data_IF_255192798226
#
_entry.id   IF_255192798226
#
_cell.length_a   1.000
_cell.length_b   1.000
_cell.length_c   1.000
_cell.angle_alpha   90.00
_cell.angle_beta   90.00
_cell.angle_gamma   90.00
#
_symmetry.space_group_name_H-M   'P 1'
#
loop_
_entity.id
_entity.type
_entity.pdbx_description
1 polymer ?
#
# COMPACT_ATOMS: atom_id res chain seq x y z
N UNK A 1 2.23 48.62 67.65
CA UNK A 1 1.44 48.88 66.31
C UNK A 1 2.44 47.51 66.02
N UNK A 2 1.39 46.73 65.55
CA UNK A 2 1.86 45.29 64.60
C UNK A 2 1.74 45.39 63.58
N UNK A 3 2.44 45.48 62.24
CA UNK A 3 1.75 45.31 60.71
C UNK A 3 2.07 43.84 60.69
N UNK A 4 0.78 43.63 60.08
CA UNK A 4 0.53 42.54 59.37
C UNK A 4 0.94 42.71 57.71
N UNK A 5 2.12 41.29 57.37
CA UNK A 5 2.54 40.99 56.46
C UNK A 5 1.17 40.21 55.17
N UNK A 6 0.32 40.65 54.84
CA UNK A 6 0.08 39.84 54.14
C UNK A 6 0.28 39.13 52.38
N UNK A 7 0.84 38.25 52.50
CA UNK A 7 1.61 37.50 51.63
C UNK A 7 0.83 36.48 50.89
N UNK A 8 0.42 37.37 49.59
CA UNK A 8 -0.46 36.68 48.41
C UNK A 8 0.14 35.12 48.02
N UNK A 9 0.06 34.39 47.94
CA UNK A 9 0.73 33.20 47.11
C UNK A 9 -0.50 33.06 45.96
N UNK A 10 0.16 33.49 44.65
CA UNK A 10 -0.19 33.47 43.63
C UNK A 10 -0.18 32.12 43.16
N UNK A 11 -0.98 31.13 43.01
CA UNK A 11 -1.47 30.20 42.68
C UNK A 11 -1.71 30.26 41.05
N UNK A 12 -0.12 29.76 40.51
CA UNK A 12 0.20 29.74 38.96
C UNK A 12 -0.54 28.07 38.64
N UNK A 13 -2.23 28.36 38.13
CA UNK A 13 -2.48 26.72 37.97
C UNK A 13 -1.76 26.39 36.23
N UNK A 14 -1.00 25.34 35.93
CA UNK A 14 -0.60 25.09 34.65
C UNK A 14 -1.90 25.03 33.69
N UNK A 15 -2.14 26.40 32.92
CA UNK A 15 -2.67 26.16 32.21
C UNK A 15 -2.65 24.16 31.20
N UNK A 16 -2.99 23.43 31.27
CA UNK A 16 -3.06 22.66 30.37
C UNK A 16 -3.55 22.98 28.87
N UNK A 17 -2.60 23.57 27.79
CA UNK A 17 -2.98 23.24 26.63
C UNK A 17 -3.26 22.18 25.99
N UNK A 18 -4.41 22.32 26.08
CA UNK A 18 -5.09 20.84 25.01
C UNK A 18 -4.60 20.81 24.01
N UNK A 19 -3.67 20.03 23.69
CA UNK A 19 -2.89 19.61 22.27
C UNK A 19 -4.11 18.47 21.57
N UNK A 20 -4.54 19.71 20.48
CA UNK A 20 -5.20 19.52 19.75
C UNK A 20 -4.63 18.05 18.93
N UNK A 21 -5.66 17.11 18.35
CA UNK A 21 -5.47 16.03 18.08
C UNK A 21 -4.84 16.23 16.53
N UNK A 22 -3.77 15.79 16.27
CA UNK A 22 -3.30 16.29 14.65
C UNK A 22 -4.04 15.76 14.06
N UNK A 23 -4.45 16.25 12.99
CA UNK A 23 -5.53 16.03 11.76
C UNK A 23 -4.81 15.53 10.60
N UNK A 24 -5.13 14.66 10.11
CA UNK A 24 -4.82 13.46 8.81
C UNK A 24 -5.65 14.00 8.10
N UNK A 25 -5.44 14.02 6.70
CA UNK A 25 -6.18 13.82 5.76
C UNK A 25 -5.54 12.31 5.02
N UNK A 26 -6.15 11.27 4.07
CA UNK A 26 -5.73 9.91 3.21
C UNK A 26 -6.70 10.80 1.81
N UNK A 27 -5.63 10.89 1.09
CA UNK A 27 -6.35 11.09 -0.40
C UNK A 27 -6.25 9.22 -1.06
N UNK A 28 -7.20 8.80 -1.10
CA UNK A 28 -6.97 7.51 -1.51
C UNK A 28 -7.97 7.02 -2.87
N UNK A 29 -6.61 6.90 -3.71
CA UNK A 29 -7.02 6.54 -5.19
C UNK A 29 -7.96 5.67 -5.15
N UNK A 30 -8.27 4.56 -4.56
CA UNK A 30 -9.87 3.64 -5.39
C UNK A 30 -11.31 3.89 -5.26
N UNK A 31 -11.82 3.11 -5.43
CA UNK A 31 -13.33 3.34 -5.27
C UNK A 31 -13.47 3.07 -3.34
N UNK A 32 -14.71 3.59 -3.49
CA UNK A 32 -14.65 3.83 -2.02
C UNK A 32 -15.88 2.56 -1.15
N UNK A 33 -16.05 1.50 -2.34
CA UNK A 33 -15.96 0.08 -2.74
C UNK A 33 -15.42 -0.95 -2.47
N UNK A 34 -14.27 -0.69 -2.90
CA UNK A 34 -12.61 -1.09 -3.07
C UNK A 34 -12.37 -2.26 -2.21
N UNK A 35 -12.19 -3.57 -2.43
CA UNK A 35 -11.93 -3.96 -0.87
C UNK A 35 -10.48 -3.80 -0.76
N UNK A 36 -9.50 -3.42 -1.35
CA UNK A 36 -8.34 -3.37 -0.96
C UNK A 36 -8.62 -1.62 -0.48
N UNK A 37 -8.66 -0.83 -1.07
CA UNK A 37 -8.72 0.36 -0.06
C UNK A 37 -9.49 1.03 0.53
N UNK A 38 -10.78 0.19 1.06
CA UNK A 38 -11.54 0.29 1.96
C UNK A 38 -10.71 -0.37 3.60
N UNK A 39 -9.94 -1.36 3.23
CA UNK A 39 -9.16 -2.22 4.07
C UNK A 39 -7.90 -1.36 4.41
N UNK A 40 -7.60 -0.99 3.18
CA UNK A 40 -5.95 -0.16 3.81
C UNK A 40 -6.55 1.64 4.70
N UNK A 41 -7.37 1.52 4.61
CA UNK A 41 -8.35 3.27 5.29
C UNK A 41 -8.57 2.49 6.77
N UNK A 42 -9.27 1.10 6.56
CA UNK A 42 -9.42 0.68 8.06
C UNK A 42 -8.57 0.68 8.78
N UNK A 43 -7.25 -0.41 8.42
CA UNK A 43 -6.11 -0.06 9.02
C UNK A 43 -5.86 1.03 9.70
N UNK A 44 -5.36 2.27 8.62
CA UNK A 44 -5.11 3.41 8.94
C UNK A 44 -5.77 3.92 10.14
N UNK A 45 -7.29 3.64 9.63
CA UNK A 45 -8.24 4.21 11.11
C UNK A 45 -7.61 3.85 12.16
N UNK A 46 -7.38 2.39 12.59
CA UNK A 46 -7.03 1.74 13.69
C UNK A 46 -5.78 2.19 14.39
N UNK A 47 -4.99 2.87 13.48
CA UNK A 47 -3.71 3.23 13.75
C UNK A 47 -3.83 4.41 14.41
N UNK A 48 -4.66 5.22 13.81
CA UNK A 48 -5.74 6.69 14.10
C UNK A 48 -5.86 6.65 15.43
N UNK A 49 -6.97 5.91 15.73
CA UNK A 49 -7.52 5.78 16.85
C UNK A 49 -6.79 5.31 18.10
N UNK A 50 -5.67 4.24 17.96
CA UNK A 50 -4.89 4.32 19.25
C UNK A 50 -3.68 5.57 19.15
N UNK A 51 -3.41 6.23 18.35
CA UNK A 51 -2.33 6.95 18.26
C UNK A 51 -2.98 8.44 18.91
N UNK A 52 -4.37 8.78 19.02
CA UNK A 52 -4.90 9.97 19.30
C UNK A 52 -4.99 10.45 18.06
N UNK A 53 -5.20 10.39 16.99
CA UNK A 53 -4.89 11.36 15.41
C UNK A 53 -6.43 10.84 14.92
N UNK A 54 -6.56 12.20 14.42
CA UNK A 54 -7.93 12.70 13.61
C UNK A 54 -7.74 12.46 12.18
N UNK A 55 -8.49 11.04 11.91
CA UNK A 55 -7.90 10.47 9.90
C UNK A 55 -9.73 11.14 9.47
N UNK A 56 -9.64 12.12 8.16
CA UNK A 56 -10.18 11.92 7.38
C UNK A 56 -10.06 11.07 5.89
N UNK A 57 -10.79 9.76 5.50
CA UNK A 57 -10.81 9.40 4.08
C UNK A 57 -11.10 9.97 2.90
N UNK A 58 -10.62 10.57 2.09
CA UNK A 58 -11.55 10.96 0.72
C UNK A 58 -11.04 10.19 -0.63
N UNK A 59 -11.67 9.22 -1.34
CA UNK A 59 -11.85 8.62 -2.14
C UNK A 59 -11.99 9.37 -3.58
N UNK A 60 -10.56 9.25 -4.16
CA UNK A 60 -11.03 9.63 -5.43
C UNK A 60 -11.32 9.16 -6.66
N UNK A 61 -11.71 7.75 -6.33
CA UNK A 61 -12.88 6.88 -7.62
C UNK A 61 -12.09 6.61 -8.64
N UNK A 62 -10.65 6.58 -8.24
CA UNK A 62 -9.51 6.03 -9.67
C UNK A 62 -9.44 6.79 -10.68
N UNK A 63 -10.11 8.45 -10.31
CA UNK A 63 -9.81 9.52 -11.02
C UNK A 63 -8.71 10.44 -10.68
N UNK A 64 -7.62 11.13 -11.86
CA UNK A 64 -6.86 11.42 -11.53
C UNK A 64 -6.63 12.72 -11.33
N UNK A 65 -8.05 13.48 -11.87
CA UNK A 65 -8.38 15.01 -11.94
C UNK A 65 -9.26 14.83 -10.53
N UNK A 66 -9.92 13.73 -10.08
CA UNK A 66 -10.64 14.38 -8.99
C UNK A 66 -9.52 14.40 -7.83
N UNK A 67 -8.86 13.14 -7.79
CA UNK A 67 -7.36 13.72 -6.92
C UNK A 67 -6.97 14.90 -6.80
N UNK A 68 -6.84 15.66 -7.73
CA UNK A 68 -6.22 16.73 -8.06
C UNK A 68 -7.20 17.87 -7.12
N UNK A 69 -8.26 17.60 -7.71
CA UNK A 69 -9.50 18.68 -7.39
C UNK A 69 -9.38 18.55 -5.91
N UNK A 70 -9.44 17.48 -5.48
CA UNK A 70 -9.54 17.35 -3.78
C UNK A 70 -8.62 18.03 -3.12
N UNK A 71 -7.23 17.45 -3.59
CA UNK A 71 -5.96 18.07 -3.13
C UNK A 71 -6.07 19.65 -3.20
N UNK A 72 -6.55 20.27 -4.22
CA UNK A 72 -6.37 21.90 -4.30
C UNK A 72 -7.40 22.17 -3.31
N UNK A 73 -8.96 21.64 -3.44
CA UNK A 73 -9.73 22.08 -2.34
C UNK A 73 -9.29 21.84 -0.42
N UNK A 74 -8.34 20.75 -0.01
CA UNK A 74 -7.82 20.95 1.13
C UNK A 74 -6.55 21.83 1.26
N UNK A 75 -5.96 21.81 -0.04
CA UNK A 75 -4.50 22.56 0.64
C UNK A 75 -4.39 24.45 0.29
N UNK A 76 -5.86 24.75 -0.13
CA UNK A 76 -6.43 25.93 -0.62
C UNK A 76 -7.44 26.47 0.27
N UNK A 77 -8.19 25.45 0.92
CA UNK A 77 -9.45 25.81 1.49
C UNK A 77 -9.03 26.24 3.03
N UNK A 78 -10.15 26.96 3.81
CA UNK A 78 -10.33 26.89 5.18
C UNK A 78 -10.16 26.59 6.51
N UNK A 79 -10.16 25.06 6.30
CA UNK A 79 -9.78 24.00 6.50
C UNK A 79 -8.88 22.75 6.22
N UNK A 80 -7.59 23.50 6.46
CA UNK A 80 -5.93 22.77 6.13
C UNK A 80 -5.95 21.48 6.95
N UNK A 81 -5.64 20.46 6.34
CA UNK A 81 -4.93 19.24 7.68
C UNK A 81 -3.60 19.69 7.70
N UNK A 82 -3.33 19.51 8.86
CA UNK A 82 -1.93 18.98 9.38
C UNK A 82 -0.81 18.10 8.13
N UNK A 83 -1.72 17.00 8.42
CA UNK A 83 -0.86 15.94 7.33
C UNK A 83 -1.88 15.87 5.74
N UNK A 84 -1.04 15.74 4.64
CA UNK A 84 -1.56 14.95 3.87
C UNK A 84 -1.21 13.67 3.24
N UNK A 85 -1.62 12.39 3.41
CA UNK A 85 -1.41 11.27 2.97
C UNK A 85 -1.74 11.03 1.75
N UNK A 86 -0.95 10.83 0.79
CA UNK A 86 -1.19 11.05 -0.69
C UNK A 86 -0.84 9.43 -1.43
N UNK A 87 -0.99 8.75 -2.34
CA UNK A 87 -0.43 7.80 -3.30
C UNK A 87 -0.30 8.42 -4.87
N UNK A 88 1.04 7.82 -5.34
CA UNK A 88 1.51 8.45 -6.44
C UNK A 88 0.56 7.44 -7.91
N UNK A 89 -0.65 7.24 -7.40
CA UNK A 89 -1.78 6.96 -8.69
C UNK A 89 -1.47 7.70 -9.75
N UNK A 90 -1.65 6.94 -10.96
CA UNK A 90 -1.63 7.80 -12.45
C UNK A 90 -0.69 8.97 -12.41
N UNK A 91 0.60 9.06 -11.62
CA UNK A 91 1.41 10.25 -11.34
C UNK A 91 0.91 11.59 -10.55
N UNK A 92 -0.24 11.41 -9.87
CA UNK A 92 -0.50 12.49 -9.23
C UNK A 92 0.24 13.79 -8.67
N UNK A 93 1.32 13.02 -7.54
CA UNK A 93 2.10 13.82 -6.41
C UNK A 93 3.39 14.73 -7.20
N UNK A 94 3.82 14.69 -7.97
CA UNK A 94 4.20 15.99 -8.57
C UNK A 94 3.60 17.15 -8.33
N UNK A 95 2.18 17.37 -9.24
CA UNK A 95 0.99 18.38 -8.94
C UNK A 95 0.75 19.07 -7.60
N UNK A 96 0.34 17.65 -6.94
CA UNK A 96 0.08 17.14 -5.21
C UNK A 96 1.08 18.24 -4.64
N UNK A 97 2.37 17.76 -4.77
CA UNK A 97 3.76 18.75 -3.92
C UNK A 97 3.49 20.13 -4.44
N UNK A 98 3.31 20.56 -5.61
CA UNK A 98 3.56 21.91 -6.10
C UNK A 98 2.42 22.79 -5.72
N UNK A 99 0.97 22.21 -5.03
CA UNK A 99 -0.18 22.70 -4.82
C UNK A 99 0.18 22.81 -3.43
N UNK A 100 0.88 22.09 -2.54
CA UNK A 100 0.98 22.18 -1.22
C UNK A 100 1.84 23.45 -0.76
N UNK A 101 3.03 23.86 -1.74
CA UNK A 101 3.85 25.09 -1.63
C UNK A 101 3.30 26.25 -0.93
N UNK A 102 4.00 26.35 0.50
CA UNK A 102 3.68 27.56 1.25
C UNK A 102 2.19 27.29 2.27
N UNK A 103 1.58 26.59 2.17
CA UNK A 103 0.32 26.04 2.59
C UNK A 103 0.81 25.79 4.55
N UNK A 104 1.67 25.49 4.61
CA UNK A 104 2.12 24.87 6.05
C UNK A 104 1.16 23.15 6.01
N UNK A 105 0.70 22.69 5.04
CA UNK A 105 0.41 21.12 5.18
C UNK A 105 1.85 20.34 5.15
N UNK A 106 1.94 18.92 5.93
CA UNK A 106 2.79 18.77 5.39
C UNK A 106 2.20 17.38 5.06
N UNK A 107 3.20 16.59 3.71
CA UNK A 107 2.76 15.77 2.93
C UNK A 107 3.74 14.42 3.30
N UNK A 108 2.85 13.16 3.08
CA UNK A 108 3.32 11.80 2.98
C UNK A 108 3.04 10.96 1.87
N UNK A 109 3.95 10.24 0.99
CA UNK A 109 3.24 9.58 0.28
C UNK A 109 3.68 7.73 1.18
N UNK A 110 2.36 7.92 0.33
CA UNK A 110 2.56 5.89 0.85
C UNK A 110 1.77 5.34 -0.90
N UNK A 111 2.79 3.77 -0.25
CA UNK A 111 2.39 2.20 -1.65
C UNK A 111 2.81 3.49 -2.43
N UNK A 112 2.67 3.99 -3.57
CA UNK A 112 3.02 4.38 -4.69
C UNK A 112 4.27 5.49 -4.54
N UNK A 113 5.26 5.48 -4.79
CA UNK A 113 6.47 6.82 -4.29
C UNK A 113 6.25 7.57 -5.63
N UNK A 114 7.39 8.69 -5.75
CA UNK A 114 7.75 9.13 -6.70
C UNK A 114 8.43 8.03 -7.62
N UNK A 115 8.36 8.00 -9.41
CA UNK A 115 8.78 7.43 -10.26
C UNK A 115 10.48 8.48 -10.37
N UNK A 116 11.37 7.62 -11.09
CA UNK A 116 12.99 7.81 -10.91
C UNK A 116 12.84 9.41 -11.74
N UNK A 117 12.46 9.60 -12.59
CA UNK A 117 11.95 10.53 -13.52
C UNK A 117 11.57 12.02 -12.78
N UNK A 118 10.42 11.62 -12.08
CA UNK A 118 9.64 12.53 -11.16
C UNK A 118 10.52 12.81 -10.16
N UNK A 119 11.34 12.36 -9.26
CA UNK A 119 12.35 12.39 -8.49
C UNK A 119 12.86 13.21 -8.71
N UNK A 120 13.88 13.19 -9.25
CA UNK A 120 15.03 14.10 -10.57
C UNK A 120 14.39 15.10 -10.91
N UNK A 121 13.13 15.39 -11.15
CA UNK A 121 12.80 16.64 -11.77
C UNK A 121 12.28 17.66 -10.86
N UNK A 122 12.60 16.56 -9.25
CA UNK A 122 12.28 17.45 -7.81
C UNK A 122 13.33 17.84 -7.02
N UNK A 123 14.54 16.78 -7.11
CA UNK A 123 15.75 17.22 -6.21
C UNK A 123 16.40 18.44 -7.01
N UNK A 124 16.26 18.59 -8.19
CA UNK A 124 16.97 19.99 -8.75
C UNK A 124 16.21 21.32 -8.28
N UNK A 125 14.55 21.12 -7.20
CA UNK A 125 14.91 22.26 -6.85
C UNK A 125 13.82 21.38 -5.50
N UNK A 126 15.25 21.42 -4.51
CA UNK A 126 14.87 21.21 -2.85
C UNK A 126 13.92 21.87 -2.04
N UNK A 127 13.68 23.01 -2.36
CA UNK A 127 12.92 24.08 -1.71
C UNK A 127 11.55 23.48 -2.11
N UNK A 128 11.29 23.00 -3.52
CA UNK A 128 9.53 22.47 -3.71
C UNK A 128 9.53 21.23 -3.04
N UNK A 129 10.14 20.35 -1.87
CA UNK A 129 10.43 19.42 -1.72
C UNK A 129 10.09 19.23 0.16
N UNK A 130 10.24 21.09 0.00
CA UNK A 130 10.15 21.02 2.21
C UNK A 130 9.13 20.23 2.62
N UNK A 131 8.09 20.17 2.09
CA UNK A 131 6.33 19.81 2.55
C UNK A 131 6.79 18.37 2.41
N UNK A 132 7.71 17.42 2.08
CA UNK A 132 7.32 15.88 2.01
C UNK A 132 8.08 15.54 3.19
N UNK A 133 7.41 15.48 3.84
CA UNK A 133 8.27 14.65 5.32
C UNK A 133 8.76 13.26 5.18
N UNK A 134 7.96 12.51 4.09
CA UNK A 134 8.40 10.92 3.47
C UNK A 134 7.60 10.33 2.60
N UNK A 135 7.85 8.98 2.70
CA UNK A 135 7.76 7.91 1.35
C UNK A 135 7.64 6.71 1.81
N UNK A 136 6.78 6.06 2.32
CA UNK A 136 6.86 4.54 2.64
C UNK A 136 6.23 4.12 1.27
N UNK A 137 7.09 2.91 0.53
CA UNK A 137 6.38 2.33 -0.83
C UNK A 137 6.66 0.88 -0.21
N UNK A 138 5.93 0.10 -1.41
CA UNK A 138 6.14 -0.98 -0.96
C UNK A 138 7.20 -2.11 -1.78
N UNK A 139 7.94 -3.46 -1.57
CA UNK A 139 8.80 -4.23 -2.70
C UNK A 139 7.95 -4.73 -3.46
N UNK A 140 7.21 -4.15 -3.86
CA UNK A 140 6.91 -4.55 -5.67
C UNK A 140 7.48 -5.33 -6.16
N UNK A 141 8.37 -4.76 -6.79
CA UNK A 141 9.14 -5.32 -7.92
C UNK A 141 9.74 -6.77 -7.23
N UNK A 142 10.27 -6.93 -5.83
CA UNK A 142 10.78 -8.45 -5.04
C UNK A 142 9.28 -9.12 -5.08
N UNK A 143 8.09 -8.84 -4.95
CA UNK A 143 7.07 -9.24 -4.75
C UNK A 143 6.61 -10.00 -6.48
N UNK A 144 6.72 -9.08 -7.27
CA UNK A 144 6.29 -9.83 -8.75
C UNK A 144 7.68 -10.86 -9.25
N UNK A 145 8.91 -10.65 -8.68
CA UNK A 145 9.65 -11.36 -8.83
C UNK A 145 9.49 -13.30 -8.40
N UNK A 146 9.20 -13.16 -7.03
CA UNK A 146 8.74 -14.00 -6.06
C UNK A 146 7.76 -14.66 -6.56
N UNK A 147 6.73 -14.62 -6.84
CA UNK A 147 5.35 -14.71 -7.70
C UNK A 147 5.72 -15.64 -8.71
N UNK A 148 6.73 -15.33 -9.83
CA UNK A 148 6.94 -16.26 -10.73
C UNK A 148 7.74 -17.89 -10.38
N UNK A 149 8.54 -17.25 -9.28
CA UNK A 149 9.44 -18.63 -8.87
C UNK A 149 8.62 -18.98 -7.97
N UNK A 150 7.44 -18.56 -7.68
CA UNK A 150 6.71 -19.55 -6.50
C UNK A 150 5.99 -20.73 -7.76
N UNK A 151 4.98 -19.42 -8.35
CA UNK A 151 4.47 -20.65 -9.50
C UNK A 151 4.84 -21.58 -10.07
N UNK A 152 5.99 -21.40 -10.57
CA UNK A 152 7.05 -22.08 -11.09
C UNK A 152 7.60 -23.26 -10.12
N UNK A 153 8.17 -23.28 -9.38
CA UNK A 153 8.12 -24.57 -7.89
C UNK A 153 6.90 -25.43 -7.50
N UNK A 154 5.57 -25.22 -8.25
CA UNK A 154 4.16 -25.63 -8.14
C UNK A 154 3.89 -26.85 -9.64
N UNK A 155 4.76 -26.39 -10.11
CA UNK A 155 4.88 -27.22 -11.51
C UNK A 155 5.46 -28.40 -11.09
N UNK A 156 5.01 -29.32 -11.83
CA UNK A 156 6.06 -30.44 -12.12
C UNK A 156 7.36 -30.61 -12.90
N UNK A 157 8.26 -31.07 -12.30
CA UNK A 157 9.35 -31.11 -12.63
C UNK A 157 10.03 -30.91 -14.35
N UNK A 158 9.88 -30.55 -15.25
CA UNK A 158 9.63 -30.75 -16.63
C UNK A 158 10.62 -29.27 -17.28
N UNK A 159 11.01 -29.74 -18.54
CA UNK A 159 11.72 -29.41 -18.88
C UNK A 159 10.83 -28.29 -20.25
N UNK A 160 9.64 -28.96 -20.46
CA UNK A 160 8.74 -28.95 -21.56
C UNK A 160 8.58 -27.36 -21.39
N UNK A 161 8.39 -26.68 -22.48
CA UNK A 161 7.80 -25.21 -22.53
C UNK A 161 6.22 -24.93 -21.70
N UNK A 162 6.34 -24.11 -20.52
CA UNK A 162 4.97 -23.62 -20.21
C UNK A 162 4.32 -22.40 -20.76
N UNK A 163 3.45 -21.92 -21.06
CA UNK A 163 2.85 -20.60 -21.40
C UNK A 163 2.06 -20.15 -20.17
N UNK A 164 2.70 -18.52 -19.94
CA UNK A 164 2.35 -17.67 -19.20
C UNK A 164 1.27 -16.47 -19.98
N UNK A 165 0.38 -16.72 -19.13
CA UNK A 165 -0.56 -15.12 -19.29
C UNK A 165 0.28 -13.99 -17.69
N UNK A 166 0.00 -12.46 -18.26
CA UNK A 166 0.17 -11.55 -17.19
C UNK A 166 -1.40 -10.95 -17.11
N UNK A 167 -1.57 -10.26 -16.34
CA UNK A 167 -2.43 -9.25 -15.91
C UNK A 167 -1.93 -8.35 -14.91
N UNK A 168 -1.70 -7.19 -15.73
CA UNK A 168 -0.78 -5.98 -14.97
C UNK A 168 -2.07 -4.85 -14.57
N UNK A 169 -1.55 -4.19 -14.27
CA UNK A 169 -2.57 -3.10 -13.05
C UNK A 169 -2.99 -1.96 -14.37
N UNK A 170 -3.32 -0.74 -13.27
CA UNK A 170 -2.77 0.46 -14.81
C UNK A 170 -2.17 0.66 -14.96
N UNK A 171 -1.36 1.17 -16.46
CA UNK A 171 -0.08 0.88 -16.56
C UNK A 171 0.91 2.35 -16.46
N UNK A 172 0.30 3.17 -15.85
CA UNK A 172 0.59 4.97 -14.84
C UNK A 172 0.63 5.01 -13.81
N UNK A 173 0.62 3.35 -13.09
CA UNK A 173 0.87 3.33 -11.67
C UNK A 173 2.26 2.81 -11.10
N UNK A 174 3.05 3.05 -10.50
CA UNK A 174 4.54 2.74 -10.42
C UNK A 174 3.87 1.00 -9.48
N UNK A 175 3.41 0.47 -8.94
CA UNK A 175 3.32 -0.74 -8.37
C UNK A 175 2.85 -1.64 -9.30
N UNK A 176 1.97 -1.37 -10.28
CA UNK A 176 1.85 -2.05 -11.73
C UNK A 176 3.22 -2.19 -12.32
N UNK A 177 3.72 -1.35 -12.74
CA UNK A 177 5.37 -0.88 -13.69
C UNK A 177 6.12 -2.22 -12.67
N UNK A 178 6.39 -1.95 -11.47
CA UNK A 178 7.53 -2.96 -10.76
C UNK A 178 7.15 -4.02 -10.52
N UNK A 179 5.83 -4.48 -9.92
CA UNK A 179 5.59 -5.97 -10.22
C UNK A 179 5.74 -6.41 -11.62
N UNK A 180 4.93 -5.78 -12.49
CA UNK A 180 5.61 -6.60 -14.25
C UNK A 180 7.12 -6.62 -14.23
N UNK A 181 7.98 -5.52 -13.95
CA UNK A 181 9.42 -5.43 -13.94
C UNK A 181 10.07 -6.75 -13.30
N UNK A 182 9.47 -6.91 -11.99
CA UNK A 182 9.80 -8.11 -11.30
C UNK A 182 9.93 -9.64 -11.68
N UNK A 183 8.39 -9.84 -12.23
CA UNK A 183 7.94 -11.01 -13.06
C UNK A 183 8.69 -11.08 -14.62
N UNK A 184 9.20 -9.79 -14.94
CA UNK A 184 9.98 -10.23 -16.34
C UNK A 184 11.56 -10.67 -15.66
N UNK A 185 11.67 -9.98 -14.74
CA UNK A 185 12.81 -10.25 -14.37
C UNK A 185 13.60 -12.12 -13.51
N UNK A 186 12.12 -12.32 -13.54
CA UNK A 186 12.42 -13.74 -13.28
C UNK A 186 11.88 -14.72 -14.16
N UNK A 187 11.24 -14.22 -15.35
CA UNK A 187 11.47 -15.13 -16.13
C UNK A 187 13.37 -15.21 -17.06
N UNK A 188 14.20 -14.64 -16.85
CA UNK A 188 15.70 -14.81 -17.12
C UNK A 188 15.82 -15.87 -16.31
N UNK A 189 15.76 -16.49 -14.86
CA UNK A 189 15.76 -17.78 -14.32
C UNK A 189 14.96 -19.36 -15.11
N UNK A 190 13.85 -18.79 -15.60
CA UNK A 190 13.09 -19.97 -16.22
C UNK A 190 12.95 -20.02 -17.95
N UNK A 191 14.13 -20.80 -18.46
CA UNK A 191 13.78 -20.28 -19.58
C UNK A 191 12.94 -21.47 -20.25
N UNK A 192 11.85 -22.29 -19.90
CA UNK A 192 11.09 -23.08 -20.01
C UNK A 192 9.64 -22.08 -20.11
N UNK A 193 9.97 -21.11 -19.54
CA UNK A 193 8.55 -19.96 -19.47
C UNK A 193 8.14 -19.68 -20.56
N UNK A 194 7.29 -19.70 -21.19
CA UNK A 194 7.35 -18.86 -22.04
C UNK A 194 5.93 -17.43 -21.69
N UNK A 195 6.26 -16.23 -21.92
CA UNK A 195 5.56 -15.25 -21.67
C UNK A 195 4.64 -14.98 -22.96
N UNK A 196 3.42 -15.46 -22.92
CA UNK A 196 2.94 -15.28 -24.04
C UNK A 196 1.80 -13.86 -24.79
N UNK A 197 1.70 -13.48 -23.51
CA UNK A 197 1.07 -11.61 -23.11
C UNK A 197 0.71 -11.30 -21.82
N UNK A 198 1.37 -9.60 -22.01
CA UNK A 198 0.96 -9.26 -20.80
C UNK A 198 -0.53 -8.43 -21.52
N UNK A 199 -1.49 -8.71 -20.51
CA UNK A 199 -2.62 -7.82 -20.34
C UNK A 199 -3.03 -6.70 -19.73
N UNK A 200 -2.84 -5.17 -19.61
CA UNK A 200 -3.37 -4.33 -18.67
C UNK A 200 -5.00 -4.24 -18.01
N UNK A 201 -5.59 -5.04 -17.30
CA UNK A 201 -6.87 -5.09 -16.91
C UNK A 201 -7.08 -4.24 -15.37
N UNK A 202 -6.21 -3.20 -15.53
CA UNK A 202 -6.44 -1.25 -14.80
C UNK A 202 -7.39 -1.93 -12.97
N UNK A 203 -7.06 -3.27 -12.77
CA UNK A 203 -7.15 -3.45 -11.30
C UNK A 203 -8.28 -4.24 -11.06
N UNK A 204 -9.57 -3.92 -12.64
CA UNK A 204 -11.12 -4.66 -12.47
C UNK A 204 -10.94 -6.29 -12.67
N UNK A 205 -11.86 -6.86 -12.34
CA UNK A 205 -12.41 -8.06 -12.41
C UNK A 205 -12.80 -8.20 -13.61
N UNK A 206 -14.19 -7.57 -14.04
CA UNK A 206 -14.78 -8.00 -15.35
C UNK A 206 -13.97 -7.44 -16.09
N UNK A 207 -12.97 -6.50 -16.11
CA UNK A 207 -12.30 -6.27 -17.47
C UNK A 207 -10.85 -7.59 -17.56
N UNK A 208 -10.62 -7.97 -16.41
CA UNK A 208 -9.64 -8.95 -16.39
C UNK A 208 -10.43 -10.85 -17.54
N UNK A 209 -11.91 -10.97 -16.84
CA UNK A 209 -12.48 -11.85 -17.30
C UNK A 209 -12.76 -11.71 -18.64
N UNK A 210 -13.13 -10.62 -19.43
CA UNK A 210 -13.19 -10.81 -20.68
C UNK A 210 -11.46 -10.20 -21.28
N UNK A 211 -10.67 -9.95 -20.91
CA UNK A 211 -9.34 -10.00 -21.69
C UNK A 211 -8.86 -11.49 -21.69
N UNK A 212 -9.48 -12.30 -20.34
CA UNK A 212 -9.10 -14.05 -19.96
C UNK A 212 -9.36 -14.74 -21.25
N UNK A 213 -10.77 -14.25 -21.45
CA UNK A 213 -11.60 -15.48 -22.51
C UNK A 213 -11.14 -14.89 -24.23
N UNK A 214 -10.62 -13.90 -24.34
CA UNK A 214 -9.47 -13.61 -25.54
C UNK A 214 -8.43 -14.36 -25.57
N UNK A 215 -7.67 -14.44 -24.21
CA UNK A 215 -5.92 -14.57 -24.40
C UNK A 215 -6.28 -16.85 -24.41
N UNK A 216 -7.51 -17.19 -23.55
CA UNK A 216 -7.88 -18.31 -23.72
C UNK A 216 -7.80 -18.79 -25.01
N UNK A 217 -8.79 -18.23 -26.10
CA UNK A 217 -9.21 -18.41 -27.34
C UNK A 217 -7.22 -18.39 -27.84
N UNK A 218 -6.59 -17.70 -27.38
CA UNK A 218 -5.53 -17.63 -28.39
C UNK A 218 -4.26 -18.52 -27.64
N UNK A 219 -4.26 -19.06 -26.77
CA UNK A 219 -3.06 -19.17 -25.84
C UNK A 219 -3.65 -20.41 -25.44
N UNK A 220 -4.27 -21.55 -25.80
CA UNK A 220 -5.48 -22.48 -24.95
C UNK A 220 -4.88 -23.49 -24.05
N UNK A 221 -3.60 -23.67 -24.54
CA UNK A 221 -2.41 -24.23 -23.28
C UNK A 221 -1.64 -23.39 -22.21
N UNK A 222 -2.21 -22.58 -22.27
CA UNK A 222 -1.75 -21.62 -20.94
C UNK A 222 -1.86 -22.73 -19.29
N UNK A 223 -0.78 -22.37 -18.93
CA UNK A 223 -0.90 -23.12 -17.29
C UNK A 223 -0.38 -22.28 -16.42
N UNK A 224 -0.18 -20.89 -16.58
CA UNK A 224 0.73 -20.23 -15.67
C UNK A 224 -0.62 -18.83 -15.78
N UNK A 225 -1.05 -17.94 -14.74
CA UNK A 225 -1.55 -17.02 -14.96
C UNK A 225 -1.06 -16.11 -13.52
N UNK A 226 -0.18 -15.22 -13.70
CA UNK A 226 0.06 -14.04 -13.53
C UNK A 226 -0.63 -13.36 -12.95
N UNK A 227 -1.13 -12.55 -11.60
CA UNK A 227 -1.67 -11.54 -11.96
C UNK A 227 -1.44 -10.16 -10.85
N UNK A 228 -1.42 -9.24 -10.94
CA UNK A 228 -0.94 -7.97 -10.36
C UNK A 228 -1.62 -7.81 -9.11
N UNK A 229 -2.64 -8.14 -9.32
CA UNK A 229 -3.80 -7.95 -7.99
C UNK A 229 -4.91 -9.36 -8.23
N UNK A 230 -5.47 -9.23 -6.96
CA UNK A 230 -6.64 -10.52 -6.86
C UNK A 230 -7.71 -9.88 -7.50
N UNK A 231 -8.40 -9.20 -7.92
CA UNK A 231 -9.62 -8.96 -8.55
C UNK A 231 -9.43 -9.40 -9.97
N UNK A 232 -8.36 -9.21 -10.47
CA UNK A 232 -7.75 -9.56 -11.86
C UNK A 232 -7.59 -10.94 -11.61
N UNK A 233 -7.02 -11.57 -11.29
CA UNK A 233 -6.99 -13.30 -10.73
C UNK A 233 -8.59 -13.71 -10.76
N UNK A 234 -9.41 -13.56 -9.86
CA UNK A 234 -10.81 -13.73 -9.44
C UNK A 234 -11.24 -13.61 -11.25
N UNK A 235 -10.99 -12.59 -12.11
CA UNK A 235 -12.04 -12.40 -13.33
C UNK A 235 -11.25 -13.42 -14.49
N UNK A 236 -9.95 -13.67 -14.28
CA UNK A 236 -9.14 -14.78 -14.83
C UNK A 236 -9.88 -16.28 -14.79
N UNK A 237 -9.59 -16.30 -12.98
CA UNK A 237 -10.66 -17.59 -13.14
C UNK A 237 -11.53 -17.56 -13.25
N UNK A 238 -12.42 -17.11 -13.48
CA UNK A 238 -14.10 -17.27 -13.83
C UNK A 238 -13.77 -17.30 -15.30
N UNK A 239 -12.77 -16.93 -16.02
CA UNK A 239 -12.76 -17.30 -17.58
C UNK A 239 -12.66 -18.64 -17.87
N UNK A 240 -11.23 -19.25 -17.00
CA UNK A 240 -11.06 -20.71 -17.45
C UNK A 240 -12.16 -21.38 -16.67
N UNK A 241 -13.09 -20.97 -15.65
CA UNK A 241 -13.93 -21.83 -15.15
C UNK A 241 -15.03 -22.10 -16.30
N UNK A 242 -15.45 -21.29 -17.37
CA UNK A 242 -16.46 -20.67 -18.24
C UNK A 242 -16.00 -21.71 -19.13
N UNK A 243 -14.56 -21.85 -19.35
CA UNK A 243 -13.96 -23.04 -20.56
C UNK A 243 -13.63 -23.94 -19.98
N UNK A 244 -14.11 -24.68 -18.81
CA UNK A 244 -13.97 -26.01 -18.34
C UNK A 244 -13.14 -26.01 -17.90
N UNK A 245 -11.73 -25.19 -17.48
CA UNK A 245 -10.98 -25.48 -17.09
C UNK A 245 -10.86 -24.91 -15.54
N UNK A 246 -10.40 -25.81 -14.52
CA UNK A 246 -10.30 -25.93 -12.87
C UNK A 246 -9.32 -25.15 -12.52
N UNK A 247 -9.49 -23.61 -12.12
CA UNK A 247 -7.95 -22.70 -11.52
C UNK A 247 -7.56 -23.82 -9.81
N UNK A 248 -6.28 -23.52 -10.19
CA UNK A 248 -5.36 -24.71 -9.24
C UNK A 248 -5.38 -26.03 -9.71
N UNK A 249 -6.05 -26.49 -10.68
CA UNK A 249 -5.78 -27.80 -11.11
C UNK A 249 -5.22 -28.06 -12.64
N UNK A 250 -6.14 -27.09 -13.39
CA UNK A 250 -5.51 -27.15 -15.23
C UNK A 250 -4.66 -26.02 -15.07
N UNK A 251 -4.59 -25.25 -14.04
CA UNK A 251 -3.49 -23.73 -14.25
C UNK A 251 -2.99 -23.26 -13.06
N UNK A 252 -2.16 -22.94 -12.55
CA UNK A 252 -1.66 -22.14 -11.68
C UNK A 252 -1.77 -21.07 -11.87
N UNK A 253 -2.59 -19.93 -10.88
CA UNK A 253 -2.70 -18.49 -10.84
C UNK A 253 -2.25 -18.37 -9.40
N UNK A 254 -1.56 -16.88 -9.36
CA UNK A 254 -0.98 -15.85 -8.64
C UNK A 254 -1.71 -14.33 -8.31
N UNK A 255 -1.57 -13.95 -7.48
CA UNK A 255 -1.83 -12.72 -7.04
C UNK A 255 -1.57 -12.00 -5.81
N UNK A 256 -1.93 -10.60 -6.00
CA UNK A 256 -1.09 -10.11 -4.67
C UNK A 256 -2.74 -9.46 -4.20
N UNK A 257 -2.69 -9.24 -2.84
CA UNK A 257 -4.02 -8.59 -1.98
C UNK A 257 -4.01 -9.22 -0.79
N UNK A 258 -4.65 -8.88 0.39
CA UNK A 258 -5.13 -10.18 1.56
C UNK A 258 -6.82 -9.95 1.95
N UNK A 259 -7.36 -9.70 0.59
CA UNK A 259 -8.53 -9.35 0.78
C UNK A 259 -9.09 -11.23 1.77
N UNK A 260 -10.83 -11.04 1.96
CA UNK A 260 -10.92 -12.47 2.72
C UNK A 260 -11.20 -13.14 1.40
N UNK A 261 -11.88 -12.91 0.52
CA UNK A 261 -11.68 -14.19 -0.95
C UNK A 261 -9.90 -14.33 -0.95
N UNK A 262 -9.39 -13.35 -1.09
CA UNK A 262 -7.63 -14.23 -2.13
C UNK A 262 -7.42 -15.19 -0.66
N UNK A 263 -7.79 -14.79 0.34
CA UNK A 263 -7.09 -15.27 1.49
C UNK A 263 -7.85 -17.13 1.79
N UNK A 264 -8.78 -17.48 1.15
CA UNK A 264 -9.85 -18.19 1.21
C UNK A 264 -9.58 -19.16 -0.10
N UNK A 265 -9.30 -18.42 -1.32
CA UNK A 265 -8.77 -18.78 -2.31
C UNK A 265 -7.06 -19.40 -2.54
N UNK A 266 -6.50 -18.80 -1.55
CA UNK A 266 -5.29 -19.94 -0.44
C UNK A 266 -5.54 -20.60 -0.65
N UNK A 267 -6.11 -20.85 0.47
CA UNK A 267 -6.65 -21.83 1.39
C UNK A 267 -7.34 -23.17 0.74
N UNK A 268 -7.85 -23.04 -0.11
CA UNK A 268 -8.71 -23.65 -1.07
C UNK A 268 -7.83 -24.35 -2.27
N UNK A 269 -6.60 -23.71 -2.34
CA UNK A 269 -5.43 -24.19 -3.26
C UNK A 269 -6.13 -23.71 -4.65
N UNK A 270 -6.97 -22.60 -4.97
CA UNK A 270 -7.27 -21.98 -6.03
C UNK A 270 -6.63 -21.06 -6.95
N UNK A 271 -5.66 -20.32 -6.03
CA UNK A 271 -4.53 -19.55 -5.72
C UNK A 271 -3.46 -20.10 -5.57
N UNK A 272 -2.68 -20.73 -6.42
CA UNK A 272 -1.31 -21.32 -6.02
C UNK A 272 -0.76 -20.29 -5.35
N UNK A 273 -0.42 -19.03 -5.89
CA UNK A 273 0.69 -17.73 -4.91
C UNK A 273 -0.35 -16.83 -4.48
N UNK A 274 0.20 -16.61 -3.45
CA UNK A 274 -0.39 -15.32 -3.02
C UNK A 274 0.64 -14.24 -2.02
N UNK A 275 0.60 -13.38 -2.18
CA UNK A 275 1.36 -12.00 -1.97
C UNK A 275 0.63 -11.26 -1.28
N UNK A 276 1.20 -10.92 -0.19
CA UNK A 276 -0.12 -9.62 0.73
C UNK A 276 0.79 -9.10 1.77
N UNK A 277 -0.33 -8.24 2.36
CA UNK A 277 0.40 -7.36 3.65
C UNK A 277 0.43 -5.66 3.63
N UNK A 278 0.63 -5.63 2.29
CA UNK A 278 1.07 -4.24 2.02
C UNK A 278 -0.04 -3.28 2.06
N UNK A 279 -1.76 -3.68 2.57
CA UNK A 279 -2.49 -2.83 3.69
C UNK A 279 -2.36 -2.28 4.59
N UNK A 280 -1.07 -2.49 5.02
CA UNK A 280 -0.82 -2.26 6.69
C UNK A 280 -0.03 -0.92 6.52
N UNK A 281 0.94 -0.75 5.47
CA UNK A 281 1.67 0.42 5.02
C UNK A 281 1.33 1.64 5.76
N UNK A 282 -0.32 2.04 5.46
CA UNK A 282 -1.40 3.22 5.90
C UNK A 282 -1.07 3.34 7.67
N UNK A 283 -1.05 2.14 8.39
CA UNK A 283 -1.24 2.13 9.74
C UNK A 283 0.56 2.90 10.05
N UNK A 284 1.15 2.18 9.51
CA UNK A 284 2.70 2.63 9.85
C UNK A 284 3.10 3.94 9.59
N UNK A 285 2.49 4.21 8.29
CA UNK A 285 2.64 6.02 8.20
C UNK A 285 2.07 6.54 9.19
N UNK A 286 0.96 6.28 10.04
CA UNK A 286 0.58 7.15 11.09
C UNK A 286 0.79 6.80 12.31
N UNK A 287 1.76 5.60 12.64
CA UNK A 287 2.95 5.98 13.05
C UNK A 287 3.92 7.20 13.23
N UNK A 288 4.54 7.10 12.42
CA UNK A 288 5.95 8.46 12.03
C UNK A 288 5.14 9.86 11.97
N UNK A 289 3.95 9.87 11.19
CA UNK A 289 2.95 11.18 11.52
C UNK A 289 3.05 11.35 13.02
N UNK A 290 2.32 10.63 13.83
CA UNK A 290 2.28 10.63 15.40
C UNK A 290 3.23 11.43 15.84
N UNK A 291 4.78 10.58 15.34
CA UNK A 291 6.11 11.17 16.19
C UNK A 291 6.56 12.44 15.77
N UNK A 292 6.24 12.83 14.36
CA UNK A 292 6.15 13.94 13.51
C UNK A 292 5.36 15.00 14.43
N UNK A 293 4.38 14.79 14.70
CA UNK A 293 3.20 15.71 15.62
C UNK A 293 3.89 15.86 17.01
N UNK A 294 4.96 14.80 17.51
CA UNK A 294 5.39 14.72 18.84
C UNK A 294 6.67 16.00 18.67
N UNK A 295 7.14 16.28 17.32
CA UNK A 295 8.42 16.72 17.05
C UNK A 295 9.17 15.96 17.27
N UNK A 296 8.85 14.47 17.38
CA UNK A 296 10.42 13.54 17.26
C UNK A 296 10.67 13.33 15.98
N UNK A 297 12.30 13.05 15.36
CA UNK A 297 12.73 12.76 14.36
C UNK A 297 12.37 11.62 13.63
N UNK A 298 11.45 11.82 12.63
CA UNK A 298 11.29 10.00 11.91
C UNK A 298 12.15 9.55 10.91
N UNK A 299 12.78 10.77 10.14
CA UNK A 299 14.06 10.34 8.99
C UNK A 299 15.48 9.91 9.84
N UNK A 300 15.63 9.73 10.88
CA UNK A 300 16.40 9.42 11.50
C UNK A 300 18.40 8.81 11.28
N UNK A 301 17.79 8.12 10.15
CA UNK A 301 18.74 7.25 8.69
C UNK A 301 19.13 8.59 7.80
N UNK A 302 18.53 9.87 7.84
CA UNK A 302 18.50 10.73 6.56
C UNK A 302 17.97 10.23 5.71
N UNK A 303 17.08 8.97 5.37
CA UNK A 303 16.62 8.43 4.41
C UNK A 303 15.03 9.28 4.20
N UNK A 304 14.59 10.11 3.18
CA UNK A 304 12.59 10.44 3.24
C UNK A 304 11.80 9.11 2.72
N UNK A 305 13.15 8.22 1.84
CA UNK A 305 12.27 7.09 1.10
C UNK A 305 12.32 5.69 1.87
N UNK A 306 11.77 4.89 2.44
CA UNK A 306 11.28 3.58 2.46
C UNK A 306 11.01 2.81 1.81
N UNK A 307 12.15 1.71 1.04
CA UNK A 307 11.03 0.37 0.89
C UNK A 307 10.63 -0.27 1.89
N UNK A 308 9.82 -0.66 2.31
CA UNK A 308 8.94 -1.80 3.22
C UNK A 308 8.32 -2.86 2.83
N UNK A 309 9.12 -4.23 3.67
CA UNK A 309 9.00 -5.63 2.92
C UNK A 309 7.58 -6.13 3.68
N UNK A 310 6.57 -5.30 3.09
CA UNK A 310 5.08 -5.83 3.42
C UNK A 310 4.77 -6.60 2.69
N UNK A 311 5.26 -6.72 1.28
CA UNK A 311 4.42 -7.74 0.41
C UNK A 311 5.32 -9.20 0.97
N UNK A 312 4.55 -10.30 1.33
CA UNK A 312 4.91 -11.06 1.43
C UNK A 312 4.38 -12.57 0.89
N UNK A 313 4.83 -13.12 0.69
CA UNK A 313 4.43 -14.63 0.67
C UNK A 313 2.88 -15.31 1.26
N UNK A 314 1.80 -15.74 1.25
CA UNK A 314 0.94 -15.84 2.27
C UNK A 314 0.88 -17.58 1.93
N UNK A 315 0.93 -18.75 2.84
CA UNK A 315 0.80 -19.87 2.83
C UNK A 315 -0.60 -19.84 3.32
N UNK A 316 -1.11 -21.06 3.30
CA UNK A 316 -2.64 -21.49 3.65
C UNK A 316 -2.55 -21.25 4.96
N UNK A 317 -1.83 -21.84 6.12
CA UNK A 317 -1.77 -21.30 7.64
C UNK A 317 -1.61 -20.05 7.62
N UNK A 318 -1.05 -18.67 7.35
CA UNK A 318 -1.12 -17.51 7.58
C UNK A 318 -2.11 -16.76 6.94
N UNK A 319 -2.94 -17.25 6.07
CA UNK A 319 -4.11 -17.07 5.09
C UNK A 319 -5.24 -16.90 6.27
N UNK A 320 -5.00 -18.55 7.44
CA UNK A 320 -6.12 -18.89 8.52
C UNK A 320 -5.81 -17.69 9.35
N UNK A 321 -4.78 -17.66 10.11
CA UNK A 321 -4.21 -16.33 10.73
C UNK A 321 -5.11 -14.62 10.31
N UNK A 322 -4.66 -14.65 9.30
CA UNK A 322 -4.77 -13.13 8.61
C UNK A 322 -6.36 -13.11 8.56
N UNK A 323 -7.44 -14.34 8.26
CA UNK A 323 -8.45 -14.20 8.38
C UNK A 323 -9.37 -13.79 9.64
N UNK A 324 -8.47 -14.24 10.59
CA UNK A 324 -9.34 -14.30 11.77
C UNK A 324 -8.88 -12.69 12.29
N UNK A 325 -7.91 -12.20 11.78
CA UNK A 325 -7.44 -10.68 11.96
C UNK A 325 -8.09 -9.65 11.66
N UNK A 326 -8.47 -10.03 10.06
CA UNK A 326 -8.98 -8.64 9.28
C UNK A 326 -10.26 -9.11 9.91
N UNK A 327 -10.75 -10.05 11.02
CA UNK A 327 -12.40 -9.34 11.39
C UNK A 327 -12.23 -9.52 12.58
N UNK A 328 -11.04 -8.11 13.22
CA UNK A 328 -11.26 -7.83 14.56
C UNK A 328 -10.81 -5.99 13.79
N UNK A 329 -11.31 -5.27 14.51
CA UNK A 329 -11.63 -4.20 14.36
C UNK A 329 -10.04 -2.72 14.52
N UNK A 330 -9.40 -3.48 15.56
CA UNK A 330 -8.40 -3.23 16.22
C UNK A 330 -7.00 -4.15 15.21
N UNK A 331 -6.92 -4.96 14.78
CA UNK A 331 -5.96 -5.99 14.11
C UNK A 331 -5.16 -6.66 15.39
N UNK A 332 -5.90 -6.81 16.86
CA UNK A 332 -4.98 -6.95 17.42
C UNK A 332 -3.64 -6.08 18.12
N UNK A 333 -3.44 -5.08 17.48
CA UNK A 333 -1.73 -4.21 17.32
C UNK A 333 -2.36 -3.03 18.44
N UNK A 334 -1.31 -2.91 19.13
CA UNK A 334 -0.75 -1.65 19.71
C UNK A 334 -0.10 -0.92 19.27
N UNK A 335 -0.48 -0.09 18.53
CA UNK A 335 0.67 1.29 17.25
C UNK A 335 1.55 2.08 18.33
N UNK A 336 1.37 2.29 19.23
CA UNK A 336 1.68 3.15 20.00
C UNK A 336 3.32 2.65 20.73
N UNK A 337 3.06 1.06 20.47
CA UNK A 337 4.78 0.14 20.62
C UNK A 337 5.70 0.37 19.60
N UNK A 338 5.55 0.89 18.74
CA UNK A 338 6.20 1.25 17.35
C UNK A 338 6.69 2.66 17.54
N UNK A 339 6.13 3.70 18.54
CA UNK A 339 6.35 5.14 18.28
C UNK A 339 8.00 5.03 18.70
N UNK A 340 8.82 6.10 18.35
CA UNK A 340 9.39 6.48 18.47
C UNK A 340 9.71 7.10 20.04
N UNK A 341 8.88 7.12 20.64
CA UNK A 341 8.45 8.24 22.11
C UNK A 341 9.46 7.15 23.22
N UNK A 342 10.28 7.70 23.91
CA UNK A 342 10.66 7.27 24.67
C UNK A 342 12.00 6.70 24.37
N UNK A 343 12.14 6.21 23.11
CA UNK A 343 13.01 5.65 22.49
C UNK A 343 14.68 5.88 22.50
N UNK A 344 15.98 5.54 22.45
CA UNK A 344 16.99 5.93 22.02
C UNK A 344 16.88 6.84 20.34
N UNK A 345 18.17 7.72 20.44
CA UNK A 345 17.90 8.24 19.29
C UNK A 345 18.38 7.43 18.33
N UNK A 346 19.07 6.00 18.19
CA UNK A 346 19.24 5.30 17.20
C UNK A 346 18.03 4.63 17.03
N UNK A 347 17.20 4.78 17.20
CA UNK A 347 15.80 3.82 17.11
C UNK A 347 15.25 3.68 16.12
N UNK A 348 15.39 2.96 15.25
CA UNK A 348 14.89 2.51 13.98
C UNK A 348 13.35 1.77 14.39
N UNK A 349 12.32 2.24 13.33
CA UNK A 349 11.09 1.55 13.17
C UNK A 349 11.54 0.14 12.54
N UNK A 350 10.95 -1.10 13.66
CA UNK A 350 10.93 -2.50 12.69
C UNK A 350 10.21 -2.96 11.58
N UNK A 351 9.10 -2.35 11.43
CA UNK A 351 8.70 -1.75 10.29
C UNK A 351 9.43 -2.14 8.83
N UNK A 352 9.98 -1.15 9.43
CA UNK A 352 11.15 -0.36 8.05
C UNK A 352 11.84 -1.71 7.69
N UNK A 353 12.11 -2.22 7.96
CA UNK A 353 13.56 -3.80 7.55
C UNK A 353 13.00 -4.99 7.97
N UNK A 354 11.71 -5.39 8.68
CA UNK A 354 11.00 -6.40 8.81
C UNK A 354 9.42 -6.57 8.81
N UNK A 355 9.04 -7.41 8.44
CA UNK A 355 7.27 -7.39 8.53
C UNK A 355 7.56 -7.87 9.78
N UNK A 356 6.40 -7.07 9.98
CA UNK A 356 5.33 -6.85 11.45
C UNK A 356 4.39 -8.45 11.91
N UNK A 357 4.81 -9.45 12.17
CA UNK A 357 3.91 -10.93 12.37
C UNK A 357 3.06 -10.27 13.48
N UNK A 358 1.78 -10.57 12.61
CA UNK A 358 -0.01 -10.16 13.31
C UNK A 358 -0.37 -11.66 13.88
#
# INVERSE_FOLDING_TARGET
MLKALCQSLCLSLPLAANAQAASVVFLNPGLSNETFWVGYSRFMQAAADDLGLTLRVEYSERSAERALNQARALLKGPQRPDYLVLVNEQYVAPEIIRLSQGTGVKLFLVNNGLTASQAQSIEAQPEKYAQVLGTLITNDEQAGYQMLHEMVALLPPSNEPVDLVAFAGVKTTPASQLREAGMRRALADFPQVRLRQVVYGGWNRQRAFEQAQLLLQRYPGTRLVWSANDEMAFGAMQAFEAAGRIPGRDAVFSAVNSSPQALRARIDGRLGVLMGGHFTLGGWAMVMLNDDAQGLPINRDGRREHSVPVLQSIDPDKARRWLKLLGRDDYGIDFRRYSAEGRPSDFQYPFLTSPVDY
#
